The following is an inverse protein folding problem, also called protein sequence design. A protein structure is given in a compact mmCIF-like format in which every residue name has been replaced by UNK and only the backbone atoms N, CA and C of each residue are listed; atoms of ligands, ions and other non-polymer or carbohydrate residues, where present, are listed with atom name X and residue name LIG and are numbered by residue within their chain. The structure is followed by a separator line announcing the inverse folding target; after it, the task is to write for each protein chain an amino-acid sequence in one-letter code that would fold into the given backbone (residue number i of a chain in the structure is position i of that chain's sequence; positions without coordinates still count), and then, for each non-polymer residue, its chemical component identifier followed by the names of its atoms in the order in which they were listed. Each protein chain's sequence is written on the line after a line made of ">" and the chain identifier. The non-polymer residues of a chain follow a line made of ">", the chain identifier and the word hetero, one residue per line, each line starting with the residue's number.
data_IF_366268912631
#
_entry.id   IF_366268912631
#
_cell.length_a   1.000
_cell.length_b   1.000
_cell.length_c   1.000
_cell.angle_alpha   90.00
_cell.angle_beta   90.00
_cell.angle_gamma   90.00
#
_symmetry.space_group_name_H-M   'P 1'
#
loop_
_entity.id
_entity.type
_entity.pdbx_description
1 polymer ?
#
# COMPACT_ATOMS: atom_id res chain seq x y z
N UNK A 1 -1.30 -9.78 6.63
CA UNK A 1 -1.90 -9.74 4.98
C UNK A 1 -3.17 -10.54 5.87
N UNK A 2 -4.24 -9.47 5.77
CA UNK A 2 -5.38 -9.53 5.83
C UNK A 2 -6.02 -9.16 4.72
N UNK A 3 -7.42 -9.19 4.83
CA UNK A 3 -8.47 -8.95 3.72
C UNK A 3 -8.22 -7.65 2.97
N UNK A 4 -7.78 -6.36 4.03
CA UNK A 4 -7.73 -5.04 4.21
C UNK A 4 -6.30 -5.06 3.51
N UNK A 5 -5.20 -5.53 3.84
CA UNK A 5 -3.65 -5.34 3.35
C UNK A 5 -4.19 -5.51 1.20
N UNK A 6 -4.87 -6.51 1.14
CA UNK A 6 -5.21 -7.34 -0.44
C UNK A 6 -5.89 -5.97 -1.25
N UNK A 7 -6.60 -5.34 -0.41
CA UNK A 7 -7.82 -4.08 -1.05
C UNK A 7 -6.73 -2.56 -1.26
N UNK A 8 -5.89 -2.80 0.03
CA UNK A 8 -4.74 -1.71 0.00
C UNK A 8 -3.95 -1.58 -1.55
N UNK A 9 -3.32 -3.12 -1.44
CA UNK A 9 -2.18 -3.45 -2.31
C UNK A 9 -2.75 -3.30 -3.82
N UNK A 10 -4.22 -3.66 -4.49
CA UNK A 10 -4.71 -3.66 -5.69
C UNK A 10 -5.08 -2.05 -5.96
N UNK A 11 -5.06 -1.43 -4.54
CA UNK A 11 -5.20 0.08 -4.76
C UNK A 11 -4.00 1.02 -5.43
N UNK A 12 -3.34 0.50 -4.68
CA UNK A 12 -2.01 1.12 -4.87
C UNK A 12 -1.29 0.82 -6.13
N UNK A 13 -1.46 -0.54 -6.16
CA UNK A 13 -0.64 -1.03 -7.91
C UNK A 13 -1.50 -0.42 -8.93
N UNK A 14 -2.98 0.11 -8.84
CA UNK A 14 -3.74 0.66 -10.02
C UNK A 14 -3.11 2.18 -9.97
N UNK A 15 -2.94 2.80 -8.60
CA UNK A 15 -2.43 4.38 -9.06
C UNK A 15 -1.01 3.89 -9.39
N UNK A 16 0.09 3.43 -9.15
CA UNK A 16 1.11 3.11 -9.46
C UNK A 16 1.31 3.30 -11.56
N UNK A 17 0.03 2.39 -11.84
CA UNK A 17 -0.04 2.14 -13.11
C UNK A 17 -0.58 3.70 -13.81
N UNK A 18 -1.87 4.37 -13.27
CA UNK A 18 -2.38 5.32 -13.88
C UNK A 18 -0.83 6.73 -13.46
N UNK A 19 -0.55 6.83 -12.47
CA UNK A 19 1.02 7.67 -12.69
C UNK A 19 1.71 7.56 -13.79
N UNK A 20 1.67 6.72 -14.03
CA UNK A 20 3.03 6.25 -15.37
C UNK A 20 2.12 6.04 -16.53
N UNK A 21 0.79 6.92 -16.99
CA UNK A 21 -0.11 6.54 -17.90
C UNK A 21 -0.21 5.59 -18.52
N UNK A 22 -0.44 4.65 -17.59
CA UNK A 22 -0.57 3.14 -18.24
C UNK A 22 -2.00 2.78 -18.01
N UNK A 23 -2.74 2.42 -18.84
CA UNK A 23 -4.12 1.67 -18.57
C UNK A 23 -4.37 0.28 -17.88
N UNK A 24 -3.08 -0.42 -18.40
CA UNK A 24 -3.17 -1.27 -17.61
C UNK A 24 -1.89 -1.80 -16.14
N UNK A 25 -2.19 -2.74 -15.47
CA UNK A 25 -1.90 -2.77 -14.47
C UNK A 25 -0.35 -3.68 -14.67
N UNK A 26 0.81 -4.13 -14.12
CA UNK A 26 1.68 -4.71 -14.22
C UNK A 26 2.51 -5.51 -13.06
N UNK A 27 2.94 -6.71 -13.06
CA UNK A 27 4.02 -6.98 -11.95
C UNK A 27 4.36 -6.18 -11.13
N UNK A 28 5.32 -5.16 -11.94
CA UNK A 28 6.24 -4.04 -11.21
C UNK A 28 5.30 -3.47 -10.27
N UNK A 29 3.84 -3.27 -10.59
CA UNK A 29 3.23 -2.12 -9.79
C UNK A 29 2.78 -2.69 -8.67
N UNK A 30 2.24 -4.41 -8.80
CA UNK A 30 2.40 -5.24 -7.31
C UNK A 30 3.24 -5.31 -6.31
N UNK A 31 4.57 -5.02 -6.93
CA UNK A 31 5.66 -5.21 -6.33
C UNK A 31 5.90 -4.12 -5.32
N UNK A 32 5.76 -3.06 -6.26
CA UNK A 32 6.00 -1.55 -5.48
C UNK A 32 4.93 -1.48 -4.31
N UNK A 33 3.35 -1.52 -4.51
CA UNK A 33 2.34 -1.77 -4.00
C UNK A 33 2.42 -2.36 -2.67
N UNK A 34 3.24 -3.50 -3.03
CA UNK A 34 3.66 -4.60 -1.49
C UNK A 34 4.39 -3.93 -0.77
N UNK A 35 5.16 -3.25 -1.09
CA UNK A 35 6.45 -3.21 -0.66
C UNK A 35 6.19 -1.66 0.15
N UNK A 36 5.39 -0.83 -0.35
CA UNK A 36 4.01 0.35 0.23
C UNK A 36 3.24 0.11 1.41
N UNK A 37 2.78 -0.87 0.77
CA UNK A 37 1.44 -1.13 2.31
C UNK A 37 2.11 -1.69 3.13
N UNK A 38 2.75 -2.71 3.19
CA UNK A 38 3.41 -3.83 3.72
C UNK A 38 4.44 -2.73 4.86
N UNK A 39 5.24 -2.20 4.36
CA UNK A 39 6.06 -1.20 4.94
C UNK A 39 5.66 0.50 5.90
N UNK A 40 4.23 0.83 5.27
CA UNK A 40 3.66 1.64 6.10
C UNK A 40 2.60 1.05 7.19
N UNK A 41 2.37 -0.31 6.72
CA UNK A 41 1.48 -0.94 8.13
C UNK A 41 2.48 -0.80 9.37
N UNK A 42 3.50 -0.75 9.46
CA UNK A 42 4.54 -0.92 10.63
C UNK A 42 4.86 0.58 11.13
N UNK A 43 4.69 1.41 10.00
CA UNK A 43 4.90 2.91 10.75
C UNK A 43 3.63 3.43 11.24
N UNK A 44 2.18 2.98 10.43
CA UNK A 44 0.85 3.15 11.11
C UNK A 44 0.96 2.87 12.79
N UNK A 45 1.54 1.74 13.37
CA UNK A 45 1.84 1.12 13.84
C UNK A 45 2.34 1.89 15.28
N UNK A 46 3.03 2.40 14.30
CA UNK A 46 4.05 3.58 15.27
C UNK A 46 3.58 5.08 16.23
N UNK A 47 2.80 5.55 14.86
CA UNK A 47 2.32 6.71 15.24
C UNK A 47 0.90 6.75 16.35
N UNK A 48 0.70 5.59 16.96
CA UNK A 48 -0.43 5.58 17.36
C UNK A 48 0.33 4.87 18.94
N UNK A 49 0.91 5.88 19.42
CA UNK A 49 1.31 5.89 20.31
C UNK A 49 0.31 6.05 21.65
N UNK A 50 0.34 5.64 22.84
CA UNK A 50 -0.60 5.81 23.75
C UNK A 50 -0.90 7.44 24.15
N UNK A 51 -2.06 8.24 23.15
CA UNK A 51 -2.11 8.95 24.53
C UNK A 51 -2.93 9.38 25.96
N UNK A 52 -1.58 9.51 26.53
CA UNK A 52 -1.31 9.73 28.25
C UNK A 52 -1.42 11.39 28.45
N UNK A 53 -2.42 11.77 28.88
CA UNK A 53 -2.59 12.44 29.76
C UNK A 53 -3.86 13.35 29.66
#
# INVERSE_FOLDING_TARGET
>A
ATGADIKAVCTEAGMFAIRENRDIVSMVDFEKAISKVLDEGDQKAMESGPMFA
#
